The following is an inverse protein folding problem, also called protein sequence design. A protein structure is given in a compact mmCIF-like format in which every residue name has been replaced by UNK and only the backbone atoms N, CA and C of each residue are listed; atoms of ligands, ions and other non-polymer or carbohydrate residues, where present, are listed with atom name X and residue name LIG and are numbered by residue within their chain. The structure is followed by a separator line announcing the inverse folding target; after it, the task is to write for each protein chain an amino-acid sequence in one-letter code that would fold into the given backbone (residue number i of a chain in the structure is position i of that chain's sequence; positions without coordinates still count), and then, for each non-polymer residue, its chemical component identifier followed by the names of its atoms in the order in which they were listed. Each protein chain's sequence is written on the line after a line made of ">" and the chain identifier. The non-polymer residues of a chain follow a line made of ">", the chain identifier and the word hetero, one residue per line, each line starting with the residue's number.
data_IF_870613457209
#
_entry.id   IF_870613457209
#
_cell.length_a   1.000
_cell.length_b   1.000
_cell.length_c   1.000
_cell.angle_alpha   90.00
_cell.angle_beta   90.00
_cell.angle_gamma   90.00
#
_symmetry.space_group_name_H-M   'P 1'
#
loop_
_entity.id
_entity.type
_entity.pdbx_description
1 polymer ?
#
# COMPACT_ATOMS: atom_id res chain seq x y z
N UNK A 1 37.20 8.18 -23.01
CA UNK A 1 36.54 7.30 -22.98
C UNK A 1 35.96 6.42 -21.92
N UNK A 2 34.61 6.17 -21.38
CA UNK A 2 33.99 5.77 -20.12
C UNK A 2 33.17 4.98 -21.12
N UNK A 3 33.22 3.78 -20.82
CA UNK A 3 31.90 2.90 -21.11
C UNK A 3 31.17 2.84 -20.15
N UNK A 4 29.57 3.31 -20.30
CA UNK A 4 28.69 2.68 -19.78
C UNK A 4 27.92 1.81 -20.10
N UNK A 5 27.92 0.59 -19.28
CA UNK A 5 27.37 -0.71 -18.84
C UNK A 5 26.12 -0.63 -19.39
N UNK A 6 25.83 -1.21 -20.22
CA UNK A 6 24.15 -1.36 -20.54
C UNK A 6 23.33 -2.43 -19.03
N UNK A 7 22.84 -1.67 -18.55
CA UNK A 7 22.04 -2.95 -17.59
C UNK A 7 20.95 -3.68 -18.69
N UNK A 8 21.57 -4.94 -18.75
CA UNK A 8 20.77 -6.01 -19.22
C UNK A 8 19.17 -6.07 -18.34
N UNK A 9 18.48 -5.97 -19.61
CA UNK A 9 17.20 -6.58 -18.66
C UNK A 9 16.58 -7.98 -17.78
N UNK A 10 16.64 -8.47 -17.33
CA UNK A 10 16.75 -9.66 -16.20
C UNK A 10 15.98 -10.20 -16.76
N UNK A 11 16.02 -11.48 -17.83
CA UNK A 11 15.60 -12.97 -18.35
C UNK A 11 14.82 -13.27 -16.97
N UNK A 12 13.24 -13.13 -17.54
CA UNK A 12 12.44 -13.47 -16.54
C UNK A 12 12.48 -15.40 -16.46
N UNK A 13 12.57 -15.87 -15.31
CA UNK A 13 12.24 -17.16 -15.37
C UNK A 13 10.65 -17.51 -15.99
N UNK A 14 11.07 -18.49 -16.95
CA UNK A 14 9.75 -19.42 -17.73
C UNK A 14 8.86 -19.56 -16.71
N UNK A 15 8.45 -19.55 -15.78
CA UNK A 15 7.54 -19.38 -14.60
C UNK A 15 6.83 -18.62 -14.49
N UNK A 16 7.39 -16.96 -14.77
CA UNK A 16 6.67 -15.86 -14.01
C UNK A 16 5.41 -15.61 -14.27
N UNK A 17 4.56 -14.75 -13.54
CA UNK A 17 3.29 -14.55 -13.18
C UNK A 17 2.91 -13.97 -14.54
N UNK A 18 2.01 -13.34 -15.44
CA UNK A 18 1.72 -12.49 -16.34
C UNK A 18 0.88 -11.64 -15.16
N UNK A 19 1.20 -9.98 -15.36
CA UNK A 19 0.20 -8.91 -14.59
C UNK A 19 0.01 -8.23 -15.55
N UNK A 20 -1.25 -7.36 -15.67
CA UNK A 20 -1.94 -6.26 -16.11
C UNK A 20 -1.72 -4.65 -15.05
N UNK A 21 -1.54 -3.62 -15.29
CA UNK A 21 -1.62 -2.75 -14.57
C UNK A 21 -2.65 -1.88 -15.08
N UNK A 22 -3.66 -1.27 -14.90
CA UNK A 22 -4.89 -0.60 -15.31
C UNK A 22 -4.55 1.02 -14.46
N UNK A 23 -4.11 2.29 -15.06
CA UNK A 23 -3.20 3.21 -14.80
C UNK A 23 -2.20 3.69 -15.11
N UNK A 24 -2.26 4.48 -16.11
CA UNK A 24 -1.05 4.80 -16.43
C UNK A 24 -0.07 5.76 -16.09
N UNK A 25 -0.67 6.68 -14.87
CA UNK A 25 -0.17 7.86 -13.98
C UNK A 25 1.43 7.02 -12.98
N UNK A 26 1.57 8.13 -12.09
CA UNK A 26 2.69 7.85 -11.54
C UNK A 26 2.89 6.14 -10.90
N UNK A 27 1.28 5.92 -10.52
CA UNK A 27 1.67 4.68 -9.56
C UNK A 27 1.44 3.60 -10.05
N UNK A 28 0.93 3.37 -11.38
CA UNK A 28 0.77 2.50 -12.53
C UNK A 28 2.37 2.15 -13.25
N UNK A 29 2.84 3.66 -13.45
CA UNK A 29 4.02 3.19 -13.99
C UNK A 29 5.26 2.62 -12.90
N UNK A 30 5.15 2.97 -11.69
CA UNK A 30 6.28 2.34 -10.52
C UNK A 30 5.92 1.25 -10.42
N UNK A 31 4.88 0.59 -10.41
CA UNK A 31 4.63 -0.46 -10.67
C UNK A 31 4.82 -2.02 -11.71
N UNK A 32 4.99 -1.14 -12.61
CA UNK A 32 5.29 -1.44 -14.30
C UNK A 32 6.75 -1.69 -14.13
N UNK A 33 7.61 -0.48 -13.40
CA UNK A 33 8.65 -1.01 -12.89
C UNK A 33 9.29 -1.40 -11.98
N UNK A 34 8.86 -1.56 -11.17
CA UNK A 34 8.82 -2.50 -9.85
C UNK A 34 8.97 -3.97 -10.01
N UNK A 35 8.02 -4.45 -11.13
CA UNK A 35 7.50 -5.60 -11.76
C UNK A 35 8.50 -6.16 -12.73
N UNK A 36 9.23 -5.12 -13.79
CA UNK A 36 9.83 -5.45 -14.82
C UNK A 36 11.87 -5.67 -14.34
N UNK A 37 11.42 -4.88 -12.76
CA UNK A 37 13.27 -4.55 -12.07
C UNK A 37 13.33 -5.28 -10.76
N UNK A 38 12.29 -5.93 -10.26
CA UNK A 38 12.69 -6.35 -8.57
C UNK A 38 11.75 -7.46 -8.21
N UNK A 39 11.16 -8.24 -9.62
CA UNK A 39 10.24 -9.08 -8.74
C UNK A 39 10.69 -10.43 -10.06
N UNK A 40 11.04 -11.51 -9.35
CA UNK A 40 11.21 -12.69 -9.79
C UNK A 40 10.20 -13.75 -10.34
N UNK A 41 8.99 -13.15 -9.54
CA UNK A 41 8.07 -14.06 -9.45
C UNK A 41 6.75 -13.60 -10.70
N UNK A 42 6.96 -11.93 -11.12
CA UNK A 42 5.85 -11.50 -12.10
C UNK A 42 6.55 -11.17 -12.87
N UNK A 43 5.67 -11.19 -14.13
CA UNK A 43 6.61 -10.22 -15.86
C UNK A 43 5.14 -9.21 -16.12
N UNK A 44 5.88 -8.00 -16.47
CA UNK A 44 4.81 -7.98 -17.14
C UNK A 44 4.07 -8.08 -18.32
N UNK A 45 2.47 -8.25 -18.09
CA UNK A 45 1.89 -8.61 -19.97
C UNK A 45 1.23 -7.63 -20.26
N UNK A 46 0.64 -6.52 -19.96
CA UNK A 46 0.10 -5.22 -20.15
C UNK A 46 0.42 -3.98 -19.42
N UNK A 47 0.31 -2.97 -19.58
CA UNK A 47 0.39 -1.61 -19.21
C UNK A 47 -1.02 -0.82 -20.04
N UNK A 48 -1.76 -0.31 -19.26
CA UNK A 48 -3.62 0.14 -19.82
C UNK A 48 -3.56 1.69 -19.28
N UNK A 49 -3.97 2.41 -20.36
CA UNK A 49 -4.09 3.71 -19.92
C UNK A 49 -5.87 4.07 -20.45
N UNK A 50 -6.01 5.57 -20.39
CA UNK A 50 -7.32 6.14 -21.23
C UNK A 50 -6.85 6.83 -22.31
N UNK A 51 -5.56 7.31 -21.86
CA UNK A 51 -5.12 8.56 -22.56
C UNK A 51 -3.83 8.11 -23.43
N UNK A 52 -4.25 8.03 -24.97
CA UNK A 52 -2.89 7.86 -26.10
C UNK A 52 -1.83 8.45 -25.97
N UNK A 53 -1.20 9.60 -25.37
CA UNK A 53 -0.56 10.84 -25.30
C UNK A 53 0.52 10.46 -24.00
N UNK A 54 -0.11 9.36 -23.03
CA UNK A 54 0.16 9.30 -21.97
C UNK A 54 1.51 8.80 -21.70
N UNK A 55 2.33 9.51 -21.16
CA UNK A 55 4.27 9.18 -20.54
C UNK A 55 4.45 7.80 -20.21
N UNK A 56 3.35 7.18 -19.59
CA UNK A 56 3.46 5.76 -18.56
C UNK A 56 3.27 5.13 -19.88
N UNK A 57 2.36 5.01 -20.97
CA UNK A 57 1.80 4.18 -21.89
C UNK A 57 3.79 4.29 -22.78
N UNK A 58 3.20 5.85 -23.37
CA UNK A 58 5.06 5.82 -24.24
C UNK A 58 6.49 4.62 -23.45
N UNK A 59 6.05 5.04 -22.24
CA UNK A 59 7.26 4.50 -21.69
C UNK A 59 6.98 2.77 -21.76
N UNK A 60 6.20 2.51 -21.50
CA UNK A 60 5.58 0.89 -21.32
C UNK A 60 5.99 0.15 -22.64
N UNK A 61 5.84 0.77 -23.98
CA UNK A 61 5.82 0.39 -25.34
C UNK A 61 7.69 0.54 -25.28
N UNK A 62 8.28 2.04 -25.33
CA UNK A 62 9.77 1.69 -25.25
C UNK A 62 10.69 0.26 -23.95
N UNK A 63 9.84 0.03 -23.47
CA UNK A 63 10.43 -0.98 -22.74
C UNK A 63 9.31 -2.79 -23.03
N UNK A 64 8.90 -2.63 -23.69
CA UNK A 64 8.40 -4.14 -25.12
C UNK A 64 7.16 -4.39 -24.16
N UNK A 65 7.03 -3.90 -23.44
CA UNK A 65 5.07 -4.21 -22.69
C UNK A 65 4.32 -3.81 -22.99
N UNK A 66 2.95 -4.87 -23.54
CA UNK A 66 1.91 -4.54 -24.48
C UNK A 66 0.96 -3.53 -23.93
N UNK A 67 0.56 -2.69 -24.76
CA UNK A 67 -0.46 -0.95 -24.05
C UNK A 67 -1.18 -1.47 -24.91
N UNK A 68 -2.20 -0.68 -24.23
CA UNK A 68 -3.58 -0.44 -24.81
C UNK A 68 -3.97 1.05 -24.06
N UNK A 69 -4.75 1.91 -24.62
CA UNK A 69 -4.93 2.93 -24.02
C UNK A 69 -7.05 3.17 -24.34
N UNK A 70 -7.36 2.16 -24.60
CA UNK A 70 -8.93 1.80 -24.22
C UNK A 70 -9.29 1.25 -22.91
N UNK A 71 -8.61 1.38 -21.64
CA UNK A 71 -8.86 1.23 -20.43
C UNK A 71 -9.30 -0.47 -20.71
N UNK A 72 -9.92 -1.21 -19.54
CA UNK A 72 -10.13 -2.31 -19.18
C UNK A 72 -10.47 -3.44 -20.76
N UNK A 73 -11.11 -2.49 -21.50
CA UNK A 73 -12.23 -3.11 -22.86
C UNK A 73 -10.96 -3.52 -23.69
N UNK A 74 -10.15 -2.52 -23.88
CA UNK A 74 -8.71 -2.97 -24.47
C UNK A 74 -7.88 -3.58 -23.79
N UNK A 75 -8.13 -4.28 -22.87
CA UNK A 75 -6.91 -4.93 -22.18
C UNK A 75 -7.42 -6.27 -22.48
N UNK A 76 -8.54 -6.81 -22.42
CA UNK A 76 -9.79 -7.84 -22.57
C UNK A 76 -9.23 -8.17 -24.25
N UNK A 77 -9.37 -7.37 -25.32
CA UNK A 77 -8.89 -8.07 -26.57
C UNK A 77 -7.62 -7.78 -26.76
N UNK A 78 -6.50 -7.99 -25.99
CA UNK A 78 -4.92 -8.21 -26.25
C UNK A 78 -4.99 -9.44 -26.07
N UNK A 79 -4.05 -9.69 -27.09
CA UNK A 79 -3.63 -11.40 -27.53
C UNK A 79 -3.71 -12.57 -26.14
N UNK A 80 -2.38 -11.28 -25.35
CA UNK A 80 -1.84 -12.42 -23.77
C UNK A 80 -2.81 -12.03 -22.83
N UNK A 81 -4.46 -11.58 -23.00
CA UNK A 81 -5.09 -11.56 -22.16
C UNK A 81 -5.18 -12.55 -21.14
N UNK A 82 -5.88 -13.72 -21.89
CA UNK A 82 -5.61 -15.15 -21.40
C UNK A 82 -5.17 -15.05 -20.58
N UNK A 83 -3.35 -15.42 -20.56
CA UNK A 83 -2.11 -15.85 -19.61
C UNK A 83 -2.61 -14.81 -18.00
N UNK A 84 -2.94 -13.37 -18.44
CA UNK A 84 -2.64 -12.58 -17.07
C UNK A 84 -3.40 -13.30 -15.90
N UNK A 85 -3.28 -13.40 -14.81
CA UNK A 85 -3.72 -13.29 -13.79
C UNK A 85 -3.80 -12.60 -12.71
N UNK A 86 -3.38 -11.70 -12.56
CA UNK A 86 -3.27 -10.59 -11.61
C UNK A 86 -3.57 -9.10 -12.57
N UNK A 87 -4.51 -8.31 -12.02
CA UNK A 87 -4.46 -7.00 -12.29
C UNK A 87 -4.13 -5.97 -11.48
N UNK A 88 -3.69 -5.05 -11.19
CA UNK A 88 -3.30 -4.20 -10.73
C UNK A 88 -3.91 -2.68 -11.09
N UNK A 89 -5.09 -2.55 -9.73
CA UNK A 89 -5.71 -1.14 -10.57
C UNK A 89 -5.35 -0.11 -9.89
N UNK A 90 -5.15 1.24 -10.51
CA UNK A 90 -4.17 2.40 -10.04
C UNK A 90 -5.45 3.65 -10.88
N UNK A 91 -6.41 3.47 -10.94
CA UNK A 91 -7.19 3.83 -11.76
C UNK A 91 -7.97 5.15 -10.43
N UNK A 92 -9.45 5.11 -10.62
CA UNK A 92 -10.28 5.49 -9.37
C UNK A 92 -11.09 5.01 -8.97
N UNK A 93 -11.76 5.26 -8.13
CA UNK A 93 -12.85 4.81 -7.20
C UNK A 93 -14.21 4.20 -8.42
N UNK A 94 -14.40 4.84 -9.09
CA UNK A 94 -15.58 5.07 -9.95
C UNK A 94 -15.03 3.83 -11.31
N UNK A 95 -14.05 3.83 -11.58
CA UNK A 95 -13.16 2.93 -12.69
C UNK A 95 -13.29 1.68 -12.08
N UNK A 96 -12.66 1.30 -10.74
CA UNK A 96 -12.27 0.18 -10.33
C UNK A 96 -13.96 -0.40 -10.35
N UNK A 97 -15.01 -0.09 -9.95
CA UNK A 97 -16.26 -0.85 -9.70
C UNK A 97 -16.60 -1.46 -11.54
N UNK A 98 -16.22 -1.04 -12.62
CA UNK A 98 -16.41 -1.50 -13.73
C UNK A 98 -15.20 -2.45 -13.68
N UNK A 99 -13.69 -2.48 -13.92
CA UNK A 99 -12.77 -3.13 -13.79
C UNK A 99 -13.17 -4.39 -13.00
N UNK A 100 -13.08 -4.50 -11.59
CA UNK A 100 -13.28 -5.36 -10.67
C UNK A 100 -14.36 -6.56 -11.62
N UNK A 101 -15.78 -6.07 -12.03
CA UNK A 101 -16.68 -6.52 -12.09
C UNK A 101 -15.87 -7.26 -13.64
N UNK A 102 -15.15 -6.78 -14.61
CA UNK A 102 -14.68 -7.36 -15.62
C UNK A 102 -13.81 -8.45 -15.67
N UNK A 103 -12.72 -8.18 -14.20
CA UNK A 103 -11.44 -8.84 -14.09
C UNK A 103 -12.68 -10.25 -13.41
N UNK A 104 -13.23 -10.12 -12.46
CA UNK A 104 -14.28 -11.18 -11.90
C UNK A 104 -14.99 -12.50 -12.99
N UNK A 105 -15.46 -11.77 -14.11
CA UNK A 105 -15.97 -12.57 -15.16
C UNK A 105 -15.17 -13.47 -15.58
N UNK A 106 -13.78 -13.01 -16.08
CA UNK A 106 -12.70 -13.13 -16.70
C UNK A 106 -11.74 -13.87 -15.61
N UNK A 107 -12.33 -14.64 -14.20
CA UNK A 107 -11.42 -15.32 -13.18
C UNK A 107 -10.27 -14.67 -12.79
N UNK A 108 -9.79 -13.25 -12.95
CA UNK A 108 -8.44 -12.57 -13.35
C UNK A 108 -8.56 -12.20 -11.37
N UNK A 109 -7.60 -12.59 -10.42
CA UNK A 109 -7.33 -11.72 -9.07
C UNK A 109 -7.23 -9.95 -9.71
N UNK A 110 -7.63 -9.11 -8.51
CA UNK A 110 -7.60 -7.78 -8.74
C UNK A 110 -6.91 -7.17 -7.46
N UNK A 111 -6.04 -6.52 -7.89
CA UNK A 111 -5.07 -6.07 -6.78
C UNK A 111 -5.44 -4.42 -6.69
N UNK A 112 -6.75 -3.74 -5.90
CA UNK A 112 -7.16 -2.49 -6.29
C UNK A 112 -6.52 -1.36 -5.43
N UNK A 113 -5.98 -0.32 -5.74
CA UNK A 113 -4.93 0.37 -5.07
C UNK A 113 -5.67 1.91 -4.95
N UNK A 114 -6.81 2.26 -5.49
CA UNK A 114 -8.10 2.90 -5.30
C UNK A 114 -8.80 3.15 -4.17
N UNK A 115 -9.28 4.00 -3.87
CA UNK A 115 -10.58 4.04 -2.66
C UNK A 115 -11.82 3.34 -2.44
N UNK A 116 -12.17 2.67 -3.77
CA UNK A 116 -13.61 1.74 -4.02
C UNK A 116 -13.49 0.93 -3.04
N UNK A 117 -12.70 -0.06 -2.26
CA UNK A 117 -12.57 -0.73 -1.22
C UNK A 117 -14.12 -1.98 -1.37
N UNK A 118 -14.20 -2.27 -2.62
CA UNK A 118 -14.77 -3.07 -2.71
C UNK A 118 -14.53 -4.91 -1.75
N UNK A 119 -13.15 -4.76 -2.62
CA UNK A 119 -12.34 -6.38 -1.54
C UNK A 119 -11.98 -6.22 -0.30
N UNK A 120 -11.83 -7.45 0.45
CA UNK A 120 -11.20 -6.68 2.03
C UNK A 120 -10.22 -5.94 1.82
N UNK A 121 -9.81 -5.37 2.87
CA UNK A 121 -8.82 -4.62 3.47
C UNK A 121 -8.01 -5.37 3.37
N UNK A 122 -6.58 -5.36 2.90
CA UNK A 122 -4.86 -6.07 2.97
C UNK A 122 -4.07 -5.13 3.13
N UNK A 123 -3.21 -5.49 4.37
CA UNK A 123 -1.97 -4.83 4.71
C UNK A 123 -1.24 -6.40 5.06
N UNK A 124 0.20 -6.10 3.76
CA UNK A 124 0.80 -7.40 3.66
C UNK A 124 1.21 -8.21 5.15
N UNK A 125 1.83 -6.99 5.98
CA UNK A 125 2.46 -7.98 7.27
C UNK A 125 1.13 -8.00 8.13
N UNK A 126 0.40 -7.75 8.07
CA UNK A 126 -0.88 -7.80 9.13
C UNK A 126 -1.85 -9.24 8.65
N UNK A 127 -2.16 -8.96 7.36
CA UNK A 127 -3.53 -9.94 7.43
C UNK A 127 -3.88 -10.60 5.95
N UNK A 128 -3.05 -10.77 5.08
CA UNK A 128 -2.66 -11.59 3.62
C UNK A 128 -3.03 -12.85 3.63
N UNK A 129 -2.62 -13.50 4.94
CA UNK A 129 -3.08 -14.56 4.69
C UNK A 129 -4.31 -15.25 5.32
N UNK A 130 -4.99 -14.40 5.55
CA UNK A 130 -6.46 -14.24 5.53
C UNK A 130 -7.44 -14.15 4.29
N UNK A 131 -6.86 -13.70 3.11
CA UNK A 131 -7.61 -13.33 1.58
C UNK A 131 -6.89 -13.59 0.66
N UNK A 132 -6.31 -14.87 0.93
CA UNK A 132 -5.77 -15.69 -0.35
C UNK A 132 -6.89 -16.24 -1.52
N UNK A 133 -8.00 -16.42 -0.85
CA UNK A 133 -8.77 -16.82 -2.03
C UNK A 133 -9.59 -15.76 -2.16
N UNK A 134 -8.88 -14.43 -2.07
CA UNK A 134 -10.09 -13.38 -2.31
C UNK A 134 -9.74 -13.14 -4.04
N UNK A 135 -11.27 -12.76 -5.05
CA UNK A 135 -10.69 -12.37 -6.12
C UNK A 135 -10.61 -10.93 -6.58
N UNK A 136 -10.55 -10.10 -5.44
CA UNK A 136 -10.14 -8.51 -5.36
C UNK A 136 -9.87 -8.08 -4.13
N UNK A 137 -8.77 -7.47 -3.84
CA UNK A 137 -8.54 -6.77 -2.38
C UNK A 137 -7.87 -6.11 -2.61
N UNK A 138 -8.12 -4.61 -1.56
CA UNK A 138 -7.96 -3.58 -1.51
C UNK A 138 -6.76 -3.25 -0.39
N UNK A 139 -5.86 -2.40 -0.93
CA UNK A 139 -4.41 -1.85 -0.88
C UNK A 139 -4.23 -1.40 0.27
N UNK A 140 -6.04 -0.41 0.88
CA UNK A 140 -6.11 0.06 1.59
C UNK A 140 -5.70 2.02 1.56
N UNK A 141 -4.68 2.83 1.80
CA UNK A 141 -4.20 3.39 1.46
C UNK A 141 -2.77 3.86 1.46
N UNK A 142 -2.09 4.70 1.47
CA UNK A 142 -0.48 5.13 1.62
C UNK A 142 -0.53 4.93 3.15
N UNK A 143 -0.99 6.09 3.47
CA UNK A 143 -0.59 5.95 4.96
C UNK A 143 -1.21 5.09 5.76
N UNK A 144 -2.27 4.05 5.38
CA UNK A 144 -2.85 2.64 5.77
C UNK A 144 -1.97 2.03 5.71
N UNK A 145 -1.17 1.47 4.72
CA UNK A 145 -0.19 0.51 4.74
C UNK A 145 1.66 1.09 5.08
N UNK A 146 1.29 2.27 5.74
CA UNK A 146 2.28 2.47 6.95
C UNK A 146 2.08 2.46 8.26
N UNK A 147 1.08 2.87 8.65
CA UNK A 147 0.60 2.78 9.92
C UNK A 147 -0.43 1.82 10.54
N UNK A 148 -0.86 1.01 9.63
CA UNK A 148 -1.75 0.42 10.64
C UNK A 148 -0.71 -1.12 10.49
N UNK A 149 0.00 -1.62 10.12
CA UNK A 149 1.13 -2.74 11.10
C UNK A 149 1.66 -1.96 12.42
N UNK A 150 1.30 -1.07 12.68
CA UNK A 150 1.91 -0.39 14.11
C UNK A 150 0.79 -0.38 14.94
N UNK A 151 -0.55 0.00 14.17
CA UNK A 151 -1.96 -0.64 15.28
C UNK A 151 -2.19 -1.87 15.79
N UNK A 152 -2.07 -2.64 14.93
CA UNK A 152 -2.15 -4.01 14.51
C UNK A 152 -0.96 -4.67 15.87
N UNK A 153 0.67 -4.44 15.92
CA UNK A 153 1.35 -4.75 16.68
C UNK A 153 1.25 -4.38 18.24
N UNK A 154 0.25 -3.11 18.07
CA UNK A 154 -0.36 -3.06 19.43
C UNK A 154 -0.82 -3.29 19.70
N UNK A 155 -2.24 -3.58 19.23
CA UNK A 155 -3.04 -4.44 19.60
C UNK A 155 -3.28 -5.89 19.29
N UNK A 156 -2.30 -6.83 19.14
CA UNK A 156 -2.18 -8.20 19.71
C UNK A 156 -1.29 -8.66 20.95
N UNK A 157 -0.81 -6.86 22.12
CA UNK A 157 -0.20 -7.10 22.97
C UNK A 157 -1.72 -6.57 24.24
N UNK A 158 -2.29 -5.42 23.68
CA UNK A 158 -3.28 -4.58 24.13
C UNK A 158 -4.46 -4.19 23.57
N UNK A 159 -5.94 -4.14 24.42
CA UNK A 159 -6.52 -3.56 23.82
C UNK A 159 -6.78 -1.97 23.26
N UNK A 160 -6.77 -1.60 22.09
CA UNK A 160 -6.72 -0.34 21.55
C UNK A 160 -8.17 0.15 21.68
N UNK A 161 -8.73 0.67 22.29
CA UNK A 161 -9.88 1.74 22.29
C UNK A 161 -10.08 2.71 21.00
N UNK A 162 -9.10 3.34 21.06
CA UNK A 162 -8.78 4.02 19.67
C UNK A 162 -7.41 4.15 19.07
N UNK A 163 -7.24 4.50 17.73
CA UNK A 163 -6.22 4.60 17.34
C UNK A 163 -6.37 5.64 15.89
N UNK A 164 -5.56 6.54 16.23
CA UNK A 164 -5.01 7.70 15.52
C UNK A 164 -4.06 8.00 14.62
N UNK A 165 -4.04 7.78 13.41
CA UNK A 165 -3.13 8.37 12.27
C UNK A 165 -2.71 9.84 11.97
N UNK A 166 -1.79 10.18 11.63
CA UNK A 166 -1.32 11.45 11.16
C UNK A 166 -0.13 11.19 9.88
N UNK A 167 -0.93 11.03 8.39
CA UNK A 167 0.18 10.37 7.69
C UNK A 167 0.81 12.08 6.91
N UNK A 168 1.58 12.68 6.78
CA UNK A 168 2.19 13.52 6.20
C UNK A 168 3.13 13.36 4.94
N UNK A 169 2.35 13.60 4.05
CA UNK A 169 3.28 13.32 2.73
C UNK A 169 3.56 14.60 1.82
N UNK A 170 4.52 14.85 1.20
CA UNK A 170 5.38 15.69 0.46
C UNK A 170 4.08 16.18 -0.62
N UNK A 171 3.91 17.49 -0.60
CA UNK A 171 3.12 18.01 -1.24
C UNK A 171 2.96 17.95 -3.09
N UNK A 172 4.59 17.80 -3.04
CA UNK A 172 4.45 17.21 -4.55
C UNK A 172 4.40 15.77 -5.24
N UNK A 173 4.34 14.86 -3.84
CA UNK A 173 3.72 13.29 -3.89
C UNK A 173 2.31 13.57 -3.91
N UNK A 174 1.75 14.16 -3.70
CA UNK A 174 0.51 14.16 -3.73
C UNK A 174 -0.53 14.49 -5.17
N UNK A 175 -0.99 13.32 -5.92
CA UNK A 175 -1.33 13.23 -7.34
C UNK A 175 -2.74 14.08 -7.47
N UNK A 176 -3.04 14.38 -8.50
CA UNK A 176 -4.85 14.78 -8.47
C UNK A 176 -5.94 13.72 -8.29
N UNK A 177 -5.66 12.65 -8.18
CA UNK A 177 -6.47 11.90 -7.46
C UNK A 177 -6.35 11.83 -6.11
N UNK A 178 -4.86 11.86 -5.33
CA UNK A 178 -5.10 12.12 -3.86
C UNK A 178 -5.74 13.45 -3.02
N UNK A 179 -5.59 14.69 -3.89
CA UNK A 179 -6.45 15.93 -3.54
C UNK A 179 -7.84 15.82 -3.62
N UNK A 180 -8.33 15.05 -4.96
CA UNK A 180 -9.27 14.63 -4.73
C UNK A 180 -10.04 14.50 -4.19
N UNK A 181 -9.78 13.29 -3.27
CA UNK A 181 -10.62 12.35 -2.58
C UNK A 181 -9.86 11.99 -1.28
N UNK A 182 -9.50 12.99 -0.58
CA UNK A 182 -8.82 13.30 0.61
C UNK A 182 -10.23 12.69 1.48
N UNK A 183 -11.44 12.87 1.36
CA UNK A 183 -12.17 12.38 2.40
C UNK A 183 -12.48 10.74 2.43
N UNK A 184 -12.17 10.21 1.12
CA UNK A 184 -12.17 8.89 0.62
C UNK A 184 -11.24 7.95 1.61
N UNK A 185 -10.32 9.24 1.32
CA UNK A 185 -8.34 8.61 2.25
C UNK A 185 -9.14 8.20 3.80
N UNK A 186 -9.62 9.35 4.42
CA UNK A 186 -9.54 9.36 5.97
C UNK A 186 -10.38 8.15 6.06
N UNK A 187 -12.04 8.59 5.07
CA UNK A 187 -12.50 7.32 5.56
C UNK A 187 -12.35 5.82 5.34
N UNK A 188 -11.74 5.46 4.76
CA UNK A 188 -10.53 4.56 4.13
C UNK A 188 -9.76 3.62 5.32
N UNK A 189 -9.37 4.50 5.72
CA UNK A 189 -8.36 4.16 6.47
C UNK A 189 -8.46 4.31 8.25
N UNK A 190 -9.43 5.12 8.42
CA UNK A 190 -10.22 4.96 9.63
C UNK A 190 -10.73 3.42 9.64
N UNK A 191 -11.97 3.09 8.53
CA UNK A 191 -12.58 2.36 8.89
C UNK A 191 -11.05 0.29 8.61
N UNK A 192 -9.73 0.78 7.94
CA UNK A 192 -8.91 -0.36 7.88
C UNK A 192 -8.14 -0.21 9.29
N UNK A 193 -8.31 1.23 10.18
CA UNK A 193 -7.47 1.04 11.39
C UNK A 193 -8.29 -0.06 12.44
N UNK A 194 -9.64 0.24 12.41
CA UNK A 194 -10.35 -0.66 13.15
C UNK A 194 -10.59 -2.14 13.08
N UNK A 195 -10.97 -2.57 11.11
CA UNK A 195 -10.65 -4.13 10.62
C UNK A 195 -9.50 -4.73 10.68
N UNK A 196 -8.56 -3.91 10.28
CA UNK A 196 -7.27 -4.74 9.62
C UNK A 196 -6.24 -4.49 11.57
N UNK A 197 -6.03 -3.27 11.99
CA UNK A 197 -5.60 -2.42 12.44
C UNK A 197 -5.72 -3.36 14.29
N UNK A 198 -7.29 -3.70 14.63
CA UNK A 198 -7.82 -4.08 15.68
C UNK A 198 -8.16 -3.51 16.63
N UNK A 199 -8.15 -1.51 16.45
CA UNK A 199 -8.56 -0.74 17.04
C UNK A 199 -10.12 -0.54 17.56
N UNK A 200 -10.86 -0.10 18.42
CA UNK A 200 -12.33 -0.03 18.54
C UNK A 200 -13.03 1.08 17.77
N UNK A 201 -12.42 2.00 17.82
CA UNK A 201 -12.41 3.31 16.87
C UNK A 201 -10.80 3.51 16.44
N UNK A 202 -10.95 4.05 15.09
CA UNK A 202 -10.32 4.26 14.19
C UNK A 202 -10.28 5.70 13.45
N UNK A 203 -9.44 6.65 13.29
CA UNK A 203 -9.35 8.02 12.71
C UNK A 203 -8.04 8.12 12.18
N UNK A 204 -8.04 8.76 10.71
CA UNK A 204 -6.96 9.31 10.02
C UNK A 204 -7.04 10.60 9.56
N UNK A 205 -5.76 11.34 9.59
CA UNK A 205 -5.21 12.76 9.09
C UNK A 205 -4.11 12.36 8.11
N UNK A 206 -4.88 13.77 7.07
CA UNK A 206 -3.59 13.71 6.00
C UNK A 206 -2.83 14.84 5.91
N UNK A 207 -1.45 14.92 5.88
CA UNK A 207 -1.06 16.46 5.60
C UNK A 207 -0.80 16.33 4.47
N UNK A 208 -0.78 17.67 3.49
CA UNK A 208 0.08 17.79 2.84
C UNK A 208 1.05 18.94 3.14
N UNK A 209 2.30 18.24 2.80
CA UNK A 209 3.70 18.73 3.25
C UNK A 209 4.30 20.37 2.28
N UNK A 210 3.85 21.43 2.36
CA UNK A 210 4.92 22.00 1.18
C UNK A 210 6.22 22.45 1.36
N UNK A 211 6.78 21.61 2.35
CA UNK A 211 8.39 22.25 2.39
C UNK A 211 8.73 21.74 1.48
N UNK A 212 10.12 22.98 1.02
CA UNK A 212 11.04 23.04 0.03
C UNK A 212 12.69 22.49 0.59
N UNK A 213 13.43 21.71 0.24
CA UNK A 213 13.29 20.70 -0.52
C UNK A 213 12.02 19.77 -0.09
N UNK A 214 11.47 19.02 -0.44
CA UNK A 214 10.23 18.64 -0.02
C UNK A 214 10.73 16.85 0.64
N UNK A 215 9.60 16.90 1.76
CA UNK A 215 10.05 15.82 2.99
C UNK A 215 9.55 14.41 2.42
N UNK A 216 10.74 13.15 3.04
CA UNK A 216 9.97 12.06 3.00
C UNK A 216 8.32 12.11 4.06
N UNK A 217 8.11 10.93 3.79
CA UNK A 217 6.94 10.51 4.46
C UNK A 217 7.07 10.55 5.49
N UNK A 218 6.18 11.07 6.70
CA UNK A 218 6.80 10.73 8.12
C UNK A 218 4.80 10.75 8.57
N UNK A 219 5.02 9.73 9.37
CA UNK A 219 3.68 9.45 10.52
C UNK A 219 3.79 9.23 11.47
N UNK A 220 2.53 9.58 12.19
CA UNK A 220 2.38 9.61 13.45
C UNK A 220 1.40 8.66 13.77
N UNK A 221 1.70 7.70 14.66
CA UNK A 221 0.45 6.58 15.05
C UNK A 221 0.49 6.62 16.63
N UNK A 222 -1.07 7.02 16.79
CA UNK A 222 -1.17 7.42 18.66
C UNK A 222 -2.48 6.05 18.27
N UNK A 223 -2.20 5.30 19.67
CA UNK A 223 -3.06 4.35 20.01
C UNK A 223 -3.20 4.69 21.89
N UNK A 224 -4.76 4.76 22.08
CA UNK A 224 -5.07 4.52 23.53
C UNK A 224 -5.73 3.41 23.73
N UNK A 225 -4.73 2.86 24.96
CA UNK A 225 -5.29 1.33 25.78
C UNK A 225 -5.48 1.65 26.84
N UNK A 226 -6.87 1.46 26.93
CA UNK A 226 -7.97 1.77 28.50
C UNK A 226 -6.94 0.88 29.82
N UNK A 227 -7.10 1.88 30.87
CA UNK A 227 -6.16 1.07 31.54
C UNK A 227 -4.46 1.29 31.90
N UNK A 228 -4.44 0.29 32.78
CA UNK A 228 -2.61 0.36 33.00
C UNK A 228 -1.81 -0.19 32.39
N UNK A 229 -0.82 -0.26 31.79
CA UNK A 229 -0.11 -1.03 30.80
C UNK A 229 1.06 -1.58 32.05
N UNK A 230 1.35 -2.33 32.38
CA UNK A 230 2.71 -2.94 33.30
C UNK A 230 3.97 -2.59 32.51
N UNK A 231 5.17 -2.86 32.96
CA UNK A 231 6.40 -2.53 32.27
C UNK A 231 6.46 -3.75 31.39
N UNK A 232 6.26 -4.57 31.39
CA UNK A 232 6.33 -5.71 30.85
C UNK A 232 5.37 -5.93 29.42
N UNK A 233 4.59 -5.18 29.92
CA UNK A 233 3.09 -5.25 28.23
C UNK A 233 3.68 -4.05 27.64
N UNK A 234 4.64 -2.93 28.34
CA UNK A 234 5.29 -1.87 27.34
C UNK A 234 6.52 -2.96 26.47
N UNK A 235 7.26 -3.36 27.37
CA UNK A 235 8.55 -3.91 26.72
C UNK A 235 8.25 -4.86 25.22
N UNK A 236 6.50 -5.57 25.58
CA UNK A 236 6.47 -6.37 24.71
C UNK A 236 5.65 -5.69 23.57
N UNK A 237 5.03 -4.40 23.59
CA UNK A 237 4.16 -3.58 22.74
C UNK A 237 5.42 -3.14 22.15
N UNK A 238 6.69 -2.32 22.24
CA UNK A 238 8.03 -2.49 22.07
C UNK A 238 8.74 -3.25 20.98
N UNK A 239 8.62 -4.15 21.35
CA UNK A 239 9.44 -6.17 20.79
C UNK A 239 8.50 -5.98 19.56
N UNK A 240 6.73 -5.73 19.67
CA UNK A 240 5.95 -5.91 18.64
C UNK A 240 5.71 -4.98 17.90
N UNK A 241 5.68 -3.70 17.86
CA UNK A 241 6.56 -2.77 16.61
C UNK A 241 7.48 -2.66 16.05
N UNK A 242 8.80 -3.06 16.67
CA UNK A 242 10.30 -3.44 16.33
C UNK A 242 9.61 -4.54 15.23
N UNK A 243 9.40 -5.32 15.56
CA UNK A 243 9.27 -6.71 14.55
C UNK A 243 8.40 -6.79 13.66
N UNK A 244 7.28 -5.79 14.01
CA UNK A 244 6.25 -5.74 12.75
C UNK A 244 6.79 -4.54 11.73
N UNK A 245 7.73 -4.13 12.16
CA UNK A 245 8.80 -2.38 11.33
C UNK A 245 9.65 -3.07 10.65
N UNK A 246 10.00 -4.44 10.83
CA UNK A 246 11.26 -5.49 10.69
C UNK A 246 10.57 -6.02 8.79
N UNK A 247 9.00 -6.74 9.04
CA UNK A 247 8.39 -7.16 8.49
C UNK A 247 7.97 -6.26 7.04
N UNK A 248 7.61 -5.15 7.94
CA UNK A 248 7.23 -3.94 6.78
C UNK A 248 8.71 -3.40 5.55
N UNK A 249 9.68 -3.77 6.46
CA UNK A 249 10.79 -3.31 6.04
C UNK A 249 11.31 -4.71 4.68
N UNK A 250 10.90 -5.68 4.70
CA UNK A 250 11.00 -6.69 3.69
C UNK A 250 11.19 -6.39 2.46
N UNK A 251 9.39 -5.75 2.11
CA UNK A 251 9.13 -5.17 1.00
C UNK A 251 9.10 -3.21 0.83
N UNK A 252 9.52 -2.98 1.90
CA UNK A 252 9.29 -1.20 1.96
C UNK A 252 10.88 -1.13 2.72
N UNK A 253 12.32 -1.11 2.16
CA UNK A 253 13.44 -1.01 2.61
C UNK A 253 13.49 0.67 3.02
N UNK A 254 13.01 1.28 2.75
CA UNK A 254 12.68 2.89 3.28
C UNK A 254 11.99 2.86 4.76
N UNK A 255 11.36 2.21 4.89
CA UNK A 255 10.26 2.34 6.36
C UNK A 255 11.23 2.14 7.47
N UNK A 256 11.07 2.84 8.83
CA UNK A 256 11.77 2.81 9.60
C UNK A 256 11.10 3.73 11.07
N UNK A 257 11.28 3.50 11.94
CA UNK A 257 11.11 3.84 13.51
C UNK A 257 11.81 5.58 13.92
N UNK A 258 11.08 6.46 13.67
CA UNK A 258 11.98 7.84 14.13
C UNK A 258 12.60 7.65 15.17
N UNK A 259 11.98 7.76 16.21
CA UNK A 259 12.65 7.11 17.77
C UNK A 259 11.79 6.13 18.77
N UNK A 260 12.39 5.74 20.00
CA UNK A 260 11.47 4.98 20.79
C UNK A 260 9.93 5.44 20.75
N UNK A 261 9.43 3.78 20.92
CA UNK A 261 7.83 3.94 21.46
C UNK A 261 7.73 4.80 22.34
N UNK A 262 6.67 5.80 23.03
CA UNK A 262 6.32 6.50 23.73
C UNK A 262 5.02 5.99 24.66
N UNK A 263 5.23 6.02 25.80
CA UNK A 263 3.56 5.88 26.35
C UNK A 263 3.73 7.41 27.59
N UNK A 264 2.41 7.88 27.31
CA UNK A 264 1.85 9.20 28.13
C UNK A 264 0.54 8.50 28.92
N UNK A 265 0.65 8.81 30.31
CA UNK A 265 -0.56 8.83 30.83
C UNK A 265 -1.48 9.28 30.36
N UNK A 266 -2.89 8.94 30.43
CA UNK A 266 -4.11 9.97 30.11
C UNK A 266 -5.04 9.57 31.45
N UNK A 267 -5.44 10.82 32.13
CA UNK A 267 -6.04 10.21 33.18
C UNK A 267 -7.50 11.59 32.98
N UNK A 268 -8.96 10.24 32.93
CA UNK A 268 -9.89 11.12 33.12
C UNK A 268 -10.80 11.78 32.19
N UNK A 269 -9.53 12.16 30.35
CA UNK A 269 -9.88 13.02 29.16
C UNK A 269 -10.98 12.17 28.68
N UNK A 270 -11.95 12.74 27.96
CA UNK A 270 -13.06 13.23 27.18
C UNK A 270 -12.21 12.77 25.81
N UNK A 271 -12.97 11.67 25.45
CA UNK A 271 -12.82 10.93 23.79
C UNK A 271 -13.95 11.25 23.22
N UNK A 272 -13.81 12.10 22.51
CA UNK A 272 -15.31 12.73 21.68
C UNK A 272 -15.99 11.12 20.71
N UNK A 273 -15.13 11.38 20.07
CA UNK A 273 -14.64 9.65 19.07
C UNK A 273 -15.63 8.19 20.05
N UNK A 274 -14.92 8.26 20.96
CA UNK A 274 -15.62 6.86 21.86
C UNK A 274 -16.75 7.10 22.58
N UNK A 275 -17.41 8.86 22.83
CA UNK A 275 -18.29 9.00 23.55
C UNK A 275 -18.19 9.02 24.78
N UNK A 276 -16.97 8.75 25.29
CA UNK A 276 -16.85 8.15 26.78
C UNK A 276 -15.22 9.05 27.49
N UNK A 277 -15.66 9.34 28.75
CA UNK A 277 -14.15 9.57 29.47
C UNK A 277 -13.31 8.36 29.45
N UNK A 278 -11.92 8.73 29.21
CA UNK A 278 -11.18 7.40 29.81
C UNK A 278 -9.55 7.43 30.42
N UNK A 279 -9.47 6.79 31.12
CA UNK A 279 -7.91 6.69 31.75
C UNK A 279 -7.55 5.49 30.99
N UNK A 280 -6.25 6.14 31.50
CA UNK A 280 -5.15 4.55 30.49
C UNK A 280 -3.99 5.11 29.93
N UNK A 281 -3.21 4.98 28.52
CA UNK A 281 -2.27 5.06 28.18
C UNK A 281 -2.26 5.38 26.61
N UNK A 282 -1.48 6.17 26.08
CA UNK A 282 -1.34 6.65 24.93
C UNK A 282 -0.31 6.00 24.53
N UNK A 283 0.23 5.42 23.85
CA UNK A 283 0.94 4.49 22.70
C UNK A 283 1.55 5.61 21.71
N UNK A 284 2.59 5.95 21.59
CA UNK A 284 2.80 7.24 20.35
C UNK A 284 4.08 6.71 19.50
N UNK A 285 3.73 6.55 18.29
CA UNK A 285 4.64 5.72 17.79
C UNK A 285 5.25 6.66 15.92
N UNK A 286 6.08 7.03 16.04
CA UNK A 286 6.93 7.71 14.55
C UNK A 286 7.55 6.54 13.89
N UNK A 287 7.16 7.36 12.73
CA UNK A 287 7.85 7.07 11.38
C UNK A 287 8.21 7.74 10.35
N UNK A 288 9.18 6.87 9.41
CA UNK A 288 9.49 7.72 8.27
C UNK A 288 9.20 6.81 7.14
N UNK A 289 8.93 7.06 6.20
CA UNK A 289 9.13 6.22 4.83
C UNK A 289 9.89 7.18 3.72
N UNK A 290 10.84 6.83 3.56
CA UNK A 290 11.74 7.10 2.27
C UNK A 290 11.55 6.08 0.92
N UNK A 291 11.44 6.51 -0.19
CA UNK A 291 11.08 5.68 -1.21
C UNK A 291 12.93 5.15 -1.35
N UNK A 292 12.34 4.11 -2.51
CA UNK A 292 13.83 3.39 -2.40
C UNK A 292 14.48 4.00 -4.38
N UNK A 293 13.70 5.20 -4.78
CA UNK A 293 14.25 5.37 -5.57
C UNK A 293 14.37 4.78 -7.35
N UNK A 294 13.61 3.65 -7.20
CA UNK A 294 13.39 3.02 -8.75
C UNK A 294 12.82 3.54 -9.74
N UNK A 295 11.76 4.52 -9.43
CA UNK A 295 11.25 5.48 -10.37
C UNK A 295 10.72 6.75 -10.05
N UNK A 296 10.06 6.82 -8.68
CA UNK A 296 9.99 8.05 -8.08
C UNK A 296 10.93 8.67 -7.54
N UNK A 297 10.80 9.99 -7.13
CA UNK A 297 12.02 10.36 -6.08
C UNK A 297 12.02 9.41 -4.62
N UNK A 298 12.95 9.57 -3.93
CA UNK A 298 13.15 9.35 -2.26
C UNK A 298 12.12 10.13 -1.84
N UNK A 299 11.72 11.24 -1.76
CA UNK A 299 11.05 11.67 -0.98
C UNK A 299 9.67 11.15 -1.12
N UNK A 300 9.06 10.08 -2.17
CA UNK A 300 7.66 10.00 -2.48
C UNK A 300 7.37 8.67 -1.73
N UNK A 301 7.83 8.92 -0.25
CA UNK A 301 7.60 6.81 0.19
C UNK A 301 6.35 6.51 0.43
N UNK A 302 5.28 7.49 0.32
CA UNK A 302 4.03 7.29 0.07
C UNK A 302 3.56 6.39 -1.18
N UNK A 303 3.92 6.87 -2.11
CA UNK A 303 3.82 6.17 -3.12
C UNK A 303 4.48 4.66 -3.80
N UNK A 304 6.06 4.86 -3.03
CA UNK A 304 6.72 3.75 -3.39
C UNK A 304 6.19 2.39 -2.06
N UNK A 305 5.83 2.84 -0.76
CA UNK A 305 5.14 1.58 0.00
C UNK A 305 3.55 1.10 -0.87
N UNK A 306 2.81 1.88 -0.94
CA UNK A 306 1.96 1.59 -1.73
C UNK A 306 2.23 0.82 -2.74
N UNK A 307 2.66 0.55 -3.85
CA UNK A 307 2.64 0.12 -4.69
C UNK A 307 3.92 -1.10 -4.77
N UNK A 308 4.88 -0.88 -3.56
CA UNK A 308 5.87 -2.08 -3.07
C UNK A 308 4.60 -2.99 -1.91
N UNK A 309 3.75 -3.24 -1.22
CA UNK A 309 2.89 -3.69 -0.52
C UNK A 309 1.72 -4.15 -2.19
N UNK A 310 1.26 -3.42 -2.82
CA UNK A 310 0.67 -4.33 -3.98
C UNK A 310 1.57 -5.28 -4.68
N UNK A 311 2.97 -5.33 -4.84
CA UNK A 311 3.72 -6.32 -5.73
C UNK A 311 3.93 -7.30 -4.44
N UNK A 312 4.33 -6.68 -3.24
CA UNK A 312 4.35 -8.39 -2.20
C UNK A 312 2.82 -8.86 -2.28
N UNK A 313 1.61 -8.76 -1.97
CA UNK A 313 0.75 -8.79 -1.70
C UNK A 313 0.66 -10.32 -3.28
N UNK A 314 0.77 -9.62 -4.31
CA UNK A 314 0.29 -10.00 -5.47
C UNK A 314 1.24 -11.46 -5.60
N UNK A 315 2.84 -11.31 -5.20
CA UNK A 315 3.49 -12.26 -5.72
C UNK A 315 3.56 -13.61 -3.85
N UNK A 316 3.29 -12.54 -3.15
CA UNK A 316 2.55 -14.21 -2.09
C UNK A 316 1.45 -14.70 -2.76
N UNK A 317 0.14 -13.87 -3.17
CA UNK A 317 -1.10 -15.01 -3.71
C UNK A 317 -0.39 -15.68 -4.89
N UNK A 318 0.16 -15.57 -5.82
CA UNK A 318 0.86 -15.93 -6.93
C UNK A 318 1.59 -17.19 -6.43
N UNK A 319 2.41 -17.20 -5.69
CA UNK A 319 3.02 -18.31 -4.64
C UNK A 319 1.97 -19.21 -4.13
N UNK A 320 0.86 -19.04 -3.16
CA UNK A 320 0.27 -19.62 -2.50
C UNK A 320 -0.50 -20.07 -3.27
N UNK A 321 -1.14 -19.99 -4.30
CA UNK A 321 -2.15 -20.57 -5.77
C UNK A 321 -1.21 -21.25 -6.47
N UNK A 322 -0.14 -21.37 -6.34
CA UNK A 322 1.05 -22.51 -7.84
C UNK A 322 1.02 -22.06 -8.77
N UNK A 323 0.18 -20.53 -8.99
CA UNK A 323 0.90 -19.49 -10.11
C UNK A 323 2.28 -19.79 -10.98
N UNK A 324 3.20 -19.86 -10.05
CA UNK A 324 4.71 -19.95 -10.13
C UNK A 324 5.31 -21.67 -10.54
N UNK A 325 5.42 -21.27 -11.56
CA UNK A 325 5.99 -22.47 -11.93
C UNK A 325 7.84 -22.76 -11.72
N UNK A 326 8.14 -23.77 -11.12
CA UNK A 326 9.63 -23.62 -10.95
C UNK A 326 10.86 -24.19 -12.24
#
# INVERSE_FOLDING_TARGET
>A
MSSHAGGTAAGHASGAVPVAVIGSGNIGTDLMIKVLRLSKTLRMGAMVGIDPDSDGLARAARLKVATTHRGIDGLVELPGFADIKVIFDATSAKAHVRNARIAAEHGKLMIDLTPAALGPFVVPSVNLDEHLAAGDVNMVTCGGQATIPVVAAISRIAPVAYGEIVASIASKSAGPGTRANIDEFTETTGAAIRLVGGAEVGKAIIVLNPAEPPLAMRDTVFCLVEGGLSDADRDRIVASVEQMARSVREYVPGYRLKQDVQFDAVEDTVVPALGRRVTGVRVSVFLEVLGAGHYLPDYAGNLDIMTSAAVRTAEKIAALRGWVTS
#
